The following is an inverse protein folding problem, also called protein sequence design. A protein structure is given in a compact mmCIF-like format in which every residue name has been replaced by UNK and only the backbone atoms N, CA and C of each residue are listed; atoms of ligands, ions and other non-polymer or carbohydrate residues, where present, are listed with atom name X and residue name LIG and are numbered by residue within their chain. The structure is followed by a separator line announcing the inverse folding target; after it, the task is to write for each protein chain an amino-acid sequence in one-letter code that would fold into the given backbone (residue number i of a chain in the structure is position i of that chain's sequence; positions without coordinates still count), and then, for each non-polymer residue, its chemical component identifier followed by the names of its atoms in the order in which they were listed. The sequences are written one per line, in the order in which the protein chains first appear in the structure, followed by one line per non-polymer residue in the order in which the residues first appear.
data_IF_020112355966
#
_entry.id   IF_020112355966
#
_cell.length_a   1.000
_cell.length_b   1.000
_cell.length_c   1.000
_cell.angle_alpha   90.00
_cell.angle_beta   90.00
_cell.angle_gamma   90.00
#
_symmetry.space_group_name_H-M   'P 1'
#
loop_
_entity.id
_entity.type
_entity.pdbx_description
1 polymer ?
#
# COMPACT_ATOMS: atom_id res chain seq x y z
N UNK A 1 12.00 -1.07 -13.16
CA UNK A 1 10.69 -2.38 -13.35
C UNK A 1 9.57 -2.07 -13.85
N UNK A 2 9.31 -3.41 -14.65
CA UNK A 2 8.06 -3.34 -15.57
C UNK A 2 6.96 -3.26 -15.03
N UNK A 3 6.75 -2.94 -13.76
CA UNK A 3 5.25 -2.40 -12.38
C UNK A 3 5.02 -1.10 -12.90
N UNK A 4 5.77 -0.32 -13.88
CA UNK A 4 5.05 0.73 -14.01
C UNK A 4 3.33 0.87 -14.55
N UNK A 5 3.00 2.16 -13.81
CA UNK A 5 1.48 1.82 -13.38
C UNK A 5 0.86 1.46 -14.36
N UNK A 6 0.05 0.41 -14.64
CA UNK A 6 -1.32 -0.47 -14.76
C UNK A 6 -2.22 -0.09 -14.59
N UNK A 7 -3.75 0.26 -15.54
CA UNK A 7 -4.95 0.51 -14.51
C UNK A 7 -5.50 -0.68 -14.72
N UNK A 8 -6.81 -0.88 -13.99
CA UNK A 8 -7.73 -1.83 -13.87
C UNK A 8 -9.20 -1.42 -14.41
N UNK A 9 -9.08 -0.04 -14.50
CA UNK A 9 -10.17 0.63 -14.91
C UNK A 9 -9.63 2.24 -15.52
N UNK A 10 -10.49 2.06 -16.62
CA UNK A 10 -9.60 3.13 -17.65
C UNK A 10 -10.07 4.57 -16.93
N UNK A 11 -10.84 4.96 -16.35
CA UNK A 11 -10.97 6.19 -15.44
C UNK A 11 -10.06 6.03 -13.78
N UNK A 12 -9.73 5.15 -13.65
CA UNK A 12 -9.18 4.68 -12.14
C UNK A 12 -7.84 4.44 -11.99
N UNK A 13 -6.87 5.85 -11.73
CA UNK A 13 -5.50 5.77 -11.86
C UNK A 13 -5.15 4.75 -10.49
N UNK A 14 -5.21 3.61 -10.48
CA UNK A 14 -4.36 3.00 -9.40
C UNK A 14 -3.75 1.91 -9.76
N UNK A 15 -2.75 1.52 -9.80
CA UNK A 15 -1.81 0.41 -10.47
C UNK A 15 -2.00 -0.71 -10.02
N UNK A 16 -2.00 -1.86 -11.05
CA UNK A 16 -3.25 -2.80 -10.95
C UNK A 16 -2.57 -3.71 -9.36
N UNK A 17 -1.52 -3.77 -9.69
CA UNK A 17 -0.67 -4.87 -8.34
C UNK A 17 -1.30 -3.77 -6.91
N UNK A 18 -1.50 -2.93 -7.12
CA UNK A 18 -1.84 -2.04 -5.80
C UNK A 18 -3.41 -2.90 -5.32
N UNK A 19 -4.39 -2.42 -6.60
CA UNK A 19 -5.47 -3.15 -6.24
C UNK A 19 -5.90 -4.52 -6.72
N UNK A 20 -5.48 -5.16 -7.18
CA UNK A 20 -5.69 -6.32 -6.97
C UNK A 20 -4.64 -7.44 -5.67
N UNK A 21 -3.63 -6.78 -4.98
CA UNK A 21 -3.50 -7.01 -3.92
C UNK A 21 -3.99 -6.83 -2.58
N UNK A 22 -4.96 -5.29 -2.59
CA UNK A 22 -5.59 -4.77 -1.71
C UNK A 22 -7.22 -5.87 -1.91
N UNK A 23 -7.48 -5.84 -3.35
CA UNK A 23 -8.73 -7.11 -2.96
C UNK A 23 -8.36 -8.21 -2.57
N UNK A 24 -7.51 -8.97 -2.88
CA UNK A 24 -7.26 -10.16 -2.06
C UNK A 24 -7.30 -9.89 -0.91
N UNK A 25 -6.34 -9.25 -0.26
CA UNK A 25 -6.17 -8.99 1.27
C UNK A 25 -7.60 -9.39 1.93
N UNK A 26 -8.44 -8.03 1.41
CA UNK A 26 -9.62 -8.07 2.20
C UNK A 26 -10.35 -9.05 1.84
N UNK A 27 -10.29 -9.92 0.60
CA UNK A 27 -11.22 -11.25 0.00
C UNK A 27 -10.88 -12.02 1.46
N UNK A 28 -9.56 -12.28 1.48
CA UNK A 28 -8.90 -13.28 2.32
C UNK A 28 -8.91 -12.72 3.90
N UNK A 29 -9.74 -11.63 4.01
CA UNK A 29 -9.78 -10.78 5.81
C UNK A 29 -7.77 -11.02 6.05
N UNK A 30 -7.66 -10.89 5.42
CA UNK A 30 -5.85 -10.89 5.53
C UNK A 30 -6.02 -9.67 7.21
N UNK A 31 -6.44 -8.51 7.44
CA UNK A 31 -6.86 -7.76 8.31
C UNK A 31 -6.42 -8.76 9.72
N UNK A 32 -6.73 -10.08 9.47
CA UNK A 32 -7.59 -10.82 10.82
C UNK A 32 -5.97 -11.59 11.09
N UNK A 33 -5.54 -11.33 10.38
CA UNK A 33 -4.11 -12.51 10.25
C UNK A 33 -3.08 -11.71 11.32
N UNK A 34 -2.44 -12.23 12.28
CA UNK A 34 -1.16 -11.60 13.33
C UNK A 34 0.08 -11.82 11.99
N UNK A 35 0.28 -10.53 12.51
CA UNK A 35 1.63 -9.82 12.03
C UNK A 35 1.56 -9.26 10.42
N UNK A 36 0.65 -9.32 10.07
CA UNK A 36 0.39 -8.96 8.74
C UNK A 36 1.07 -7.60 8.10
N UNK A 37 2.29 -7.55 7.43
CA UNK A 37 3.24 -6.75 6.82
C UNK A 37 4.35 -6.55 6.97
N UNK A 38 4.49 -6.86 9.16
CA UNK A 38 5.12 -7.24 9.77
C UNK A 38 6.37 -8.51 9.08
N UNK A 39 5.21 -9.85 8.70
CA UNK A 39 5.99 -10.58 8.71
C UNK A 39 6.17 -10.80 7.38
N UNK A 40 7.45 -11.88 6.84
CA UNK A 40 6.93 -11.59 5.45
C UNK A 40 7.27 -12.91 4.98
N UNK A 41 6.12 -13.11 4.26
CA UNK A 41 5.86 -14.56 3.33
C UNK A 41 6.75 -15.01 2.37
N UNK A 42 6.81 -16.40 1.92
CA UNK A 42 7.81 -17.14 0.61
C UNK A 42 8.50 -16.36 -0.08
N UNK A 43 10.26 -16.06 0.30
CA UNK A 43 10.44 -15.51 -0.92
C UNK A 43 10.26 -15.60 -2.58
N UNK A 44 9.90 -16.93 -2.49
CA UNK A 44 9.57 -18.09 -3.98
C UNK A 44 8.06 -17.63 -4.36
N UNK A 45 7.17 -17.27 -3.42
CA UNK A 45 5.77 -17.21 -3.57
C UNK A 45 6.01 -15.27 -4.23
N UNK A 46 6.96 -14.59 -3.58
CA UNK A 46 6.82 -13.04 -3.99
C UNK A 46 7.54 -13.05 -5.33
N UNK A 47 8.53 -13.61 -5.47
CA UNK A 47 9.28 -13.87 -7.24
C UNK A 47 8.27 -14.22 -8.21
N UNK A 48 7.36 -15.33 -8.02
CA UNK A 48 6.72 -16.16 -8.84
C UNK A 48 5.26 -15.06 -9.17
N UNK A 49 5.14 -13.85 -7.94
CA UNK A 49 3.68 -12.90 -8.48
C UNK A 49 4.30 -12.03 -8.59
N UNK A 50 5.64 -11.40 -8.72
CA UNK A 50 6.23 -10.50 -9.36
C UNK A 50 6.36 -10.24 -10.92
N UNK A 51 6.65 -11.78 -10.85
CA UNK A 51 6.98 -12.25 -12.59
C UNK A 51 5.46 -12.17 -13.32
N UNK A 52 4.43 -12.94 -12.50
CA UNK A 52 2.79 -12.52 -13.22
C UNK A 52 2.69 -11.63 -12.95
N UNK A 53 2.81 -10.42 -12.65
CA UNK A 53 2.53 -9.15 -12.57
C UNK A 53 3.54 -8.58 -14.00
N UNK A 54 4.53 -8.89 -13.73
CA UNK A 54 5.54 -8.59 -15.10
C UNK A 54 5.22 -8.74 -16.57
N UNK A 55 4.50 -9.92 -16.71
CA UNK A 55 3.97 -10.88 -17.72
C UNK A 55 2.71 -10.08 -18.33
N UNK A 56 1.42 -10.11 -16.99
CA UNK A 56 0.33 -9.78 -17.63
C UNK A 56 -0.50 -8.73 -17.45
N UNK A 57 0.46 -7.63 -17.08
CA UNK A 57 0.04 -6.58 -16.06
C UNK A 57 -0.93 -6.22 -15.19
N UNK A 58 -2.26 -6.78 -15.51
CA UNK A 58 -3.33 -7.33 -14.54
C UNK A 58 -3.12 -8.53 -14.27
N UNK A 59 -3.11 -9.18 -12.97
CA UNK A 59 -2.98 -10.36 -12.55
C UNK A 59 -3.81 -10.86 -11.92
N UNK A 60 -4.85 -11.38 -11.82
CA UNK A 60 -5.98 -11.82 -10.79
C UNK A 60 -5.53 -13.00 -9.82
N UNK A 61 -5.54 -12.28 -8.88
CA UNK A 61 -5.14 -13.04 -7.75
C UNK A 61 -6.23 -14.50 -6.99
N UNK A 62 -7.19 -13.57 -7.26
CA UNK A 62 -8.43 -15.00 -6.89
C UNK A 62 -9.10 -16.03 -7.91
N UNK A 63 -8.26 -15.86 -9.05
CA UNK A 63 -8.44 -16.55 -9.94
C UNK A 63 -7.43 -17.65 -9.92
N UNK A 64 -6.65 -17.72 -8.97
CA UNK A 64 -5.11 -18.59 -9.27
C UNK A 64 -5.87 -19.96 -8.59
N UNK A 65 -5.59 -20.66 -9.09
CA UNK A 65 -5.37 -21.93 -8.59
C UNK A 65 -5.32 -22.62 -7.46
N UNK A 66 -4.11 -22.24 -7.05
CA UNK A 66 -3.41 -22.62 -5.78
C UNK A 66 -3.42 -20.87 -4.78
N UNK A 67 -3.89 -20.64 -4.24
CA UNK A 67 -4.24 -18.92 -3.77
C UNK A 67 -2.87 -19.27 -2.79
N UNK A 68 -2.17 -17.59 -3.35
CA UNK A 68 -0.86 -17.14 -2.30
C UNK A 68 -0.91 -17.05 -0.93
N UNK A 69 -0.32 -17.56 0.10
CA UNK A 69 0.05 -16.63 1.04
C UNK A 69 -0.29 -15.23 1.23
N UNK A 70 -1.49 -14.47 2.21
CA UNK A 70 -1.48 -13.38 2.38
C UNK A 70 -0.67 -12.72 3.12
N UNK A 71 0.70 -13.30 3.54
CA UNK A 71 2.15 -12.21 3.98
C UNK A 71 2.62 -12.17 2.66
N UNK A 72 2.73 -13.35 1.51
CA UNK A 72 3.31 -13.03 0.03
C UNK A 72 2.79 -12.19 -0.72
N UNK A 73 2.01 -11.56 -0.83
CA UNK A 73 0.67 -10.71 -1.22
C UNK A 73 1.01 -9.42 -0.39
N UNK A 74 1.02 -9.57 0.79
CA UNK A 74 1.60 -8.01 1.45
C UNK A 74 2.44 -7.38 1.46
N UNK A 75 3.83 -8.71 1.18
CA UNK A 75 5.26 -8.30 0.80
C UNK A 75 5.08 -7.95 -0.48
N UNK A 76 4.30 -8.67 -1.37
CA UNK A 76 4.42 -7.67 -2.84
C UNK A 76 4.04 -6.41 -2.84
N UNK A 77 2.83 -5.92 -2.03
CA UNK A 77 2.20 -4.48 -2.09
C UNK A 77 3.26 -3.46 -1.87
N UNK A 78 4.07 -4.22 -1.02
CA UNK A 78 5.69 -3.47 -0.06
C UNK A 78 6.48 -3.32 -0.78
N UNK A 79 6.63 -4.14 -1.50
CA UNK A 79 7.93 -4.11 -2.24
C UNK A 79 7.78 -3.19 -3.54
N UNK A 80 6.26 -3.18 -3.82
CA UNK A 80 5.99 -2.49 -5.00
C UNK A 80 5.67 -1.01 -4.57
N UNK A 81 5.59 -0.31 -3.55
CA UNK A 81 5.70 0.90 -2.63
C UNK A 81 7.28 1.16 -2.67
N UNK A 82 7.87 0.45 -2.71
CA UNK A 82 9.57 0.99 -1.82
C UNK A 82 10.26 0.81 -3.54
N UNK A 83 10.03 0.31 -4.44
CA UNK A 83 10.43 -0.10 -5.78
C UNK A 83 10.29 1.42 -6.57
N UNK A 84 8.75 1.87 -6.44
CA UNK A 84 8.53 2.82 -7.05
C UNK A 84 9.80 3.87 -7.62
N UNK A 85 9.76 4.38 -8.93
CA UNK A 85 10.56 5.77 -9.62
C UNK A 85 10.54 7.45 -8.52
N UNK A 86 9.63 7.33 -7.98
CA UNK A 86 9.27 8.14 -7.15
C UNK A 86 8.20 7.76 -6.00
N UNK A 87 8.50 7.87 -4.53
CA UNK A 87 7.68 8.02 -3.31
C UNK A 87 6.11 8.25 -3.75
N UNK A 88 5.35 7.67 -3.51
CA UNK A 88 3.55 8.19 -2.60
C UNK A 88 3.33 9.75 -2.73
N UNK A 89 4.38 9.56 -2.29
CA UNK A 89 4.37 11.63 -1.12
C UNK A 89 5.13 12.72 -2.20
N UNK A 90 5.74 11.82 -3.18
CA UNK A 90 6.76 12.80 -3.90
C UNK A 90 7.55 13.26 -3.46
N UNK A 91 8.35 13.72 -3.64
CA UNK A 91 10.17 14.40 -3.50
C UNK A 91 9.95 15.73 -3.01
N UNK A 92 8.88 16.19 -4.00
CA UNK A 92 8.65 17.83 -3.89
C UNK A 92 8.07 17.88 -2.74
N UNK A 93 6.78 17.33 -2.60
CA UNK A 93 6.13 17.40 -0.98
C UNK A 93 7.06 16.88 0.20
N UNK A 94 7.68 15.84 0.29
CA UNK A 94 7.94 14.97 1.05
C UNK A 94 8.74 15.75 2.25
N UNK A 95 9.29 16.94 2.29
CA UNK A 95 9.76 17.31 3.66
C UNK A 95 8.57 18.78 3.64
N UNK A 96 7.31 19.35 2.92
CA UNK A 96 6.25 19.53 3.97
C UNK A 96 5.35 18.87 4.49
N UNK A 97 5.93 17.54 3.98
CA UNK A 97 4.74 16.06 4.85
C UNK A 97 5.42 16.02 6.25
N UNK A 98 6.84 15.86 6.30
CA UNK A 98 7.70 15.75 7.62
C UNK A 98 7.33 17.02 8.27
N UNK A 99 7.65 18.32 7.83
CA UNK A 99 7.11 19.34 8.99
C UNK A 99 6.30 19.81 9.26
N UNK A 100 4.62 18.39 8.83
CA UNK A 100 3.57 18.96 9.60
C UNK A 100 3.43 18.49 11.13
N UNK A 101 4.55 17.62 11.48
CA UNK A 101 4.46 16.95 13.21
C UNK A 101 5.25 18.26 13.76
N UNK A 102 5.43 19.68 13.21
CA UNK A 102 6.32 21.01 13.78
C UNK A 102 5.10 21.99 14.58
N UNK A 103 3.46 21.75 13.78
CA UNK A 103 2.59 21.99 14.16
C UNK A 103 1.91 21.65 15.58
N UNK A 104 1.75 22.82 16.52
CA UNK A 104 1.19 22.70 17.99
C UNK A 104 0.09 21.72 17.57
N UNK A 105 -1.09 22.35 16.84
CA UNK A 105 -2.40 21.94 17.30
C UNK A 105 -2.49 20.79 16.41
N UNK A 106 -3.15 20.13 16.70
CA UNK A 106 -3.70 18.94 15.85
C UNK A 106 -4.79 19.53 14.72
N UNK A 107 -5.56 20.59 14.89
CA UNK A 107 -6.51 20.83 13.76
C UNK A 107 -5.55 21.09 12.24
N UNK A 108 -4.37 22.06 12.98
CA UNK A 108 -3.46 22.64 12.18
C UNK A 108 -2.78 21.56 11.32
N UNK A 109 -2.42 20.71 11.99
CA UNK A 109 -1.76 19.05 11.65
C UNK A 109 -2.72 18.42 10.30
N UNK A 110 -3.54 18.72 10.97
CA UNK A 110 -5.03 18.05 9.74
C UNK A 110 -5.43 18.81 8.65
N UNK A 111 -5.40 20.60 8.75
CA UNK A 111 -5.53 20.79 7.79
C UNK A 111 -4.33 20.87 6.95
N UNK A 112 -3.04 21.03 7.19
CA UNK A 112 -2.60 21.12 6.32
C UNK A 112 -1.61 19.95 5.95
N UNK A 113 -2.10 18.82 6.25
CA UNK A 113 -2.18 17.30 5.77
C UNK A 113 -2.94 17.39 4.46
N UNK A 114 -4.52 17.70 5.00
CA UNK A 114 -5.28 17.92 3.79
C UNK A 114 -5.04 18.69 2.44
N UNK A 115 -4.33 20.00 2.88
CA UNK A 115 -3.87 20.31 1.97
C UNK A 115 -3.06 19.74 0.67
N UNK A 116 -1.38 19.25 1.75
CA UNK A 116 -0.33 18.56 1.40
C UNK A 116 -0.91 17.27 0.01
N UNK A 117 -2.16 16.97 0.76
CA UNK A 117 -2.80 15.42 0.23
C UNK A 117 -3.73 15.58 -1.55
N UNK A 118 -4.14 17.19 -1.35
CA UNK A 118 -4.68 17.91 -2.49
C UNK A 118 -3.76 18.32 -3.35
N UNK A 119 -2.34 18.60 -3.36
CA UNK A 119 -1.54 18.80 -4.02
C UNK A 119 -0.89 17.68 -4.73
N UNK A 120 -1.11 16.15 -4.58
CA UNK A 120 -0.41 15.33 -5.27
C UNK A 120 -0.94 14.84 -6.49
N UNK A 121 0.14 14.58 -7.16
CA UNK A 121 -1.47 14.22 -8.60
C UNK A 121 -1.88 13.03 -8.64
N UNK A 122 -2.81 13.28 -9.20
CA UNK A 122 -4.24 12.08 -9.38
C UNK A 122 -3.85 10.81 -9.11
N UNK A 123 -2.77 10.15 -9.63
CA UNK A 123 -2.16 8.80 -9.24
C UNK A 123 -1.65 8.32 -8.23
N UNK A 124 -0.98 9.28 -7.63
CA UNK A 124 0.00 9.37 -6.37
C UNK A 124 -1.39 9.91 -5.03
N UNK A 125 -2.37 10.35 -5.22
CA UNK A 125 -3.41 10.33 -4.59
C UNK A 125 -4.39 9.78 -4.16
N UNK A 126 -4.99 9.24 -5.34
CA UNK A 126 -5.19 7.48 -5.63
C UNK A 126 -5.00 6.62 -4.94
N UNK A 127 -3.65 6.31 -5.24
CA UNK A 127 -2.88 5.41 -4.50
C UNK A 127 -2.88 5.76 -2.83
N UNK A 128 -2.40 6.35 -2.39
CA UNK A 128 -2.16 7.14 -1.23
C UNK A 128 -3.83 6.63 -0.14
N UNK A 129 -4.49 7.24 -1.25
CA UNK A 129 -6.34 7.00 -0.84
C UNK A 129 -6.37 5.56 -0.41
N UNK A 130 -6.31 4.56 -1.14
CA UNK A 130 -6.54 3.48 -1.31
C UNK A 130 -5.71 2.46 -0.32
N UNK A 131 -4.33 2.70 0.02
CA UNK A 131 -3.64 2.09 0.83
C UNK A 131 -4.25 2.74 2.09
N UNK A 132 -4.55 3.72 2.61
CA UNK A 132 -4.73 4.38 3.89
C UNK A 132 -5.93 3.69 4.20
N UNK A 133 -7.05 3.48 3.09
CA UNK A 133 -8.54 2.75 3.61
C UNK A 133 -8.12 1.30 4.01
N UNK A 134 -7.07 0.79 3.25
CA UNK A 134 -6.74 -0.38 3.82
C UNK A 134 -6.40 -0.75 5.20
N UNK A 135 -5.19 0.26 4.98
CA UNK A 135 -4.62 0.14 6.67
C UNK A 135 -5.35 0.45 7.61
N UNK A 136 -6.21 1.25 7.58
CA UNK A 136 -7.09 1.91 8.32
C UNK A 136 -8.05 0.44 8.98
N UNK A 137 -8.31 -0.28 8.27
CA UNK A 137 -9.08 -1.88 8.70
C UNK A 137 -8.13 -2.96 9.37
N UNK A 138 -6.65 -2.91 8.94
CA UNK A 138 -5.87 -3.86 9.50
C UNK A 138 -5.72 -3.04 10.74
N UNK A 139 -5.39 -1.35 10.99
CA UNK A 139 -5.53 -1.20 12.32
C UNK A 139 -6.14 -1.01 13.34
N UNK A 140 -7.48 -1.38 13.01
CA UNK A 140 -8.50 -1.37 13.46
C UNK A 140 -8.76 -2.61 14.00
N UNK A 141 -7.92 -3.82 13.79
CA UNK A 141 -8.30 -5.24 13.85
C UNK A 141 -6.51 -5.28 14.77
N UNK A 142 -6.13 -4.01 14.91
CA UNK A 142 -4.86 -4.34 16.31
C UNK A 142 -5.12 -5.63 17.67
N UNK A 143 -6.05 -5.46 17.98
CA UNK A 143 -6.06 -6.75 19.37
C UNK A 143 -6.16 -8.01 18.52
N UNK A 144 -6.14 -8.37 17.18
CA UNK A 144 -6.06 -9.87 16.74
C UNK A 144 -4.81 -9.70 15.94
N UNK A 145 -4.62 -8.54 14.80
CA UNK A 145 -3.21 -8.99 14.31
C UNK A 145 -1.96 -8.32 14.64
N UNK A 146 -2.45 -7.33 16.04
CA UNK A 146 -1.29 -7.02 16.78
C UNK A 146 -0.52 -6.47 16.42
N UNK A 147 -0.90 -5.41 14.94
CA UNK A 147 -0.33 -4.20 14.16
C UNK A 147 -0.97 -3.12 14.39
N UNK A 148 -0.29 -2.43 15.03
CA UNK A 148 -1.03 -1.23 15.73
C UNK A 148 -0.57 -0.17 15.17
N UNK A 149 -1.59 1.06 14.86
CA UNK A 149 -1.40 2.49 13.75
C UNK A 149 0.66 2.79 13.94
N UNK A 150 1.16 2.58 15.17
CA UNK A 150 2.38 2.67 15.22
C UNK A 150 3.33 1.26 14.15
N UNK A 151 3.11 0.61 14.38
CA UNK A 151 3.52 -1.04 13.91
C UNK A 151 4.02 -0.67 12.40
N UNK A 152 2.47 -0.32 11.85
CA UNK A 152 2.44 -0.14 10.70
C UNK A 152 2.66 1.29 10.21
N UNK A 153 2.96 2.18 10.95
CA UNK A 153 3.78 3.62 10.42
C UNK A 153 5.09 2.80 10.56
N UNK A 154 5.45 2.11 11.55
CA UNK A 154 7.50 1.66 11.51
C UNK A 154 7.68 0.81 10.10
N UNK A 155 6.71 -0.14 9.48
CA UNK A 155 6.37 -0.63 8.23
C UNK A 155 6.44 0.25 6.75
N UNK A 156 5.83 1.28 6.95
CA UNK A 156 5.33 1.49 5.68
C UNK A 156 6.38 3.04 5.63
N UNK A 157 6.74 3.33 6.41
CA UNK A 157 7.77 4.88 6.49
C UNK A 157 8.75 4.79 5.17
N UNK A 158 9.40 3.69 5.24
CA UNK A 158 10.87 3.99 4.37
C UNK A 158 9.99 3.90 2.80
N UNK A 159 8.79 3.40 2.29
CA UNK A 159 8.18 3.14 1.30
C UNK A 159 7.02 4.23 0.95
N UNK A 160 6.60 4.98 1.53
CA UNK A 160 6.08 5.97 1.09
C UNK A 160 6.79 7.67 1.50
#
# INVERSE_FOLDING_TARGET
MAVQATKVREHYELPAVVYRCIEYLDVKKAWLEEGIYRMSGSFAALDSLRKSFNTCRDFNLLKISLPPDVHAVASLLKAYLRELPQSVLTSQLHQDFVRVVDYAERRDRVMELGRLVSLLPLANYTLLRALTAHLIRVVLKAPINKMTLRNIGIVFSPSL
#
